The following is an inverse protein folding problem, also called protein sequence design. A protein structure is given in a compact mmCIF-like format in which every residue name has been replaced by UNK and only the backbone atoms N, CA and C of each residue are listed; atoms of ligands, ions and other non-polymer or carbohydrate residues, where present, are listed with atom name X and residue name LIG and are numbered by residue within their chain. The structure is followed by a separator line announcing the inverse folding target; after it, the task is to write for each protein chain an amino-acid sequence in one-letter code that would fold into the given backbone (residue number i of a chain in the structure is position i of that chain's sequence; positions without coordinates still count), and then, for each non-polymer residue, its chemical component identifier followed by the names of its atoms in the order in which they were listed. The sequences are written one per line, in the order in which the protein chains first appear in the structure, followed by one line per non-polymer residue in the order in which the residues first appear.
data_IF_409559386754
#
_entry.id   IF_409559386754
#
_cell.length_a   1.000
_cell.length_b   1.000
_cell.length_c   1.000
_cell.angle_alpha   90.00
_cell.angle_beta   90.00
_cell.angle_gamma   90.00
#
_symmetry.space_group_name_H-M   'P 1'
#
loop_
_entity.id
_entity.type
_entity.pdbx_description
1 polymer ?
#
# COMPACT_ATOMS: atom_id res chain seq x y z
N UNK A 1 -18.27 -61.79 7.74
CA UNK A 1 -18.14 -60.72 8.16
C UNK A 1 -16.71 -60.03 8.46
N UNK A 2 -16.26 -58.86 7.65
CA UNK A 2 -14.41 -58.40 7.63
C UNK A 2 -14.08 -57.87 9.00
N UNK A 3 -13.33 -58.27 9.99
CA UNK A 3 -13.19 -57.66 10.82
C UNK A 3 -12.42 -56.20 10.87
N UNK A 4 -13.00 -55.13 10.78
CA UNK A 4 -12.51 -53.54 11.31
C UNK A 4 -11.32 -53.77 12.19
N UNK A 5 -10.06 -53.31 11.73
CA UNK A 5 -9.19 -53.37 11.81
C UNK A 5 -8.89 -51.64 12.07
N UNK A 6 -9.28 -51.65 13.91
CA UNK A 6 -9.27 -50.72 14.92
C UNK A 6 -8.15 -50.02 15.11
N UNK A 7 -7.42 -48.80 14.31
CA UNK A 7 -6.17 -48.37 14.31
C UNK A 7 -5.92 -48.02 15.32
N UNK A 8 -5.03 -48.30 16.44
CA UNK A 8 -5.20 -47.51 17.52
C UNK A 8 -4.66 -46.54 17.62
N UNK A 9 -5.16 -44.96 18.19
CA UNK A 9 -4.60 -43.69 18.37
C UNK A 9 -3.11 -43.48 18.73
N UNK A 10 -2.78 -44.11 18.99
CA UNK A 10 -0.95 -44.20 19.07
C UNK A 10 -0.53 -44.49 18.08
N UNK A 11 -0.83 -44.84 17.05
CA UNK A 11 -0.26 -45.50 15.78
C UNK A 11 -0.27 -43.93 15.15
N UNK A 12 -1.14 -43.22 15.05
CA UNK A 12 -1.62 -41.79 14.11
C UNK A 12 -0.39 -41.12 14.48
N UNK A 13 -0.16 -40.69 16.10
CA UNK A 13 0.84 -39.92 16.56
C UNK A 13 2.48 -40.37 15.85
N UNK A 14 2.42 -41.80 15.79
CA UNK A 14 4.00 -42.09 15.13
C UNK A 14 3.96 -41.71 13.36
N UNK A 15 3.07 -41.08 13.02
CA UNK A 15 3.16 -41.28 11.66
C UNK A 15 4.26 -40.03 11.33
N UNK A 16 4.89 -39.86 10.15
CA UNK A 16 5.92 -38.76 9.97
C UNK A 16 4.99 -37.82 9.56
N UNK A 17 4.03 -37.59 9.14
CA UNK A 17 2.87 -36.74 9.12
C UNK A 17 2.72 -35.71 10.14
N UNK A 18 2.05 -36.63 11.19
CA UNK A 18 1.73 -36.16 12.55
C UNK A 18 2.94 -35.44 13.27
N UNK A 19 4.01 -36.05 13.26
CA UNK A 19 5.61 -35.95 13.99
C UNK A 19 5.73 -34.19 13.45
N UNK A 20 5.69 -34.61 11.66
CA UNK A 20 5.97 -32.55 10.96
C UNK A 20 4.94 -31.56 10.91
N UNK A 21 3.98 -32.04 11.53
CA UNK A 21 2.66 -31.29 11.96
C UNK A 21 2.85 -30.91 13.52
N UNK A 22 3.16 -31.58 13.83
CA UNK A 22 3.30 -31.53 15.79
C UNK A 22 4.71 -30.41 15.71
N UNK A 23 5.92 -30.71 14.82
CA UNK A 23 6.81 -29.83 14.81
C UNK A 23 7.11 -28.77 14.32
N UNK A 24 5.89 -28.20 13.32
CA UNK A 24 5.35 -27.29 13.03
C UNK A 24 4.73 -25.89 13.99
N UNK A 25 4.00 -26.64 14.49
CA UNK A 25 2.98 -25.98 15.84
C UNK A 25 4.20 -25.88 16.87
N UNK A 26 4.96 -26.77 17.21
CA UNK A 26 6.33 -26.48 18.04
C UNK A 26 6.54 -25.30 17.98
N UNK A 27 6.63 -25.17 16.62
CA UNK A 27 8.08 -23.88 15.89
C UNK A 27 6.99 -22.52 16.29
N UNK A 28 5.78 -22.59 15.33
CA UNK A 28 4.61 -21.62 15.74
C UNK A 28 4.72 -21.28 16.75
N UNK A 29 4.65 -22.19 18.14
CA UNK A 29 4.31 -21.54 19.59
C UNK A 29 5.43 -21.03 20.28
N UNK A 30 6.62 -21.72 19.91
CA UNK A 30 8.39 -20.81 20.05
C UNK A 30 8.06 -19.47 19.85
N UNK A 31 8.19 -19.34 17.99
CA UNK A 31 7.87 -17.89 17.59
C UNK A 31 6.77 -16.86 18.52
N UNK A 32 5.44 -17.45 18.49
CA UNK A 32 4.60 -17.03 19.11
C UNK A 32 4.84 -16.25 20.29
N UNK A 33 5.68 -16.98 21.28
CA UNK A 33 6.44 -16.47 22.73
C UNK A 33 8.17 -16.22 22.50
N UNK A 34 8.64 -16.19 21.53
CA UNK A 34 9.93 -15.50 21.79
C UNK A 34 9.70 -13.84 20.61
N UNK A 35 8.83 -14.09 19.92
CA UNK A 35 8.55 -12.70 19.21
C UNK A 35 8.19 -11.54 19.87
N UNK A 36 9.17 -10.77 20.08
CA UNK A 36 8.23 -9.44 21.05
C UNK A 36 6.96 -9.09 20.44
N UNK A 37 6.12 -8.82 20.96
CA UNK A 37 4.67 -8.72 20.91
C UNK A 37 4.39 -7.45 20.51
N UNK A 38 5.65 -6.12 21.29
CA UNK A 38 6.00 -4.63 21.21
C UNK A 38 5.96 -4.32 19.86
N UNK A 39 5.13 -3.51 19.55
CA UNK A 39 5.36 -2.62 18.23
C UNK A 39 5.60 -1.51 18.26
N UNK A 40 6.48 -0.93 17.52
CA UNK A 40 6.89 0.78 17.19
C UNK A 40 5.59 0.99 16.30
N UNK A 41 4.43 1.89 16.89
CA UNK A 41 3.45 2.18 16.35
C UNK A 41 3.80 3.89 16.04
N UNK A 42 4.68 4.47 15.04
CA UNK A 42 4.57 5.59 14.29
C UNK A 42 3.60 6.62 14.49
N UNK A 43 4.17 7.89 15.09
CA UNK A 43 2.92 9.13 15.77
C UNK A 43 3.54 10.32 14.31
N UNK A 44 3.14 10.41 13.76
CA UNK A 44 4.00 11.11 12.57
C UNK A 44 2.72 12.47 13.01
N UNK A 45 3.35 13.94 12.01
CA UNK A 45 2.04 14.86 12.21
C UNK A 45 1.02 14.76 11.17
N UNK A 46 0.05 14.93 11.29
CA UNK A 46 -1.34 14.84 10.82
C UNK A 46 -1.15 14.88 8.98
N UNK A 47 -1.74 14.37 8.15
CA UNK A 47 -1.32 14.40 6.74
C UNK A 47 -2.09 15.66 6.58
N UNK A 48 -3.20 16.22 7.09
CA UNK A 48 -3.10 17.44 6.82
C UNK A 48 -2.64 18.29 6.75
N UNK A 49 -1.42 18.62 7.73
CA UNK A 49 -0.61 19.31 7.57
C UNK A 49 0.21 19.53 6.67
N UNK A 50 0.50 18.31 5.73
CA UNK A 50 1.36 18.03 4.77
C UNK A 50 1.65 19.48 4.04
N UNK A 51 2.53 19.86 3.11
CA UNK A 51 3.09 20.73 2.65
C UNK A 51 2.00 20.86 1.14
N UNK A 52 1.07 22.47 1.46
CA UNK A 52 0.27 23.04 0.44
C UNK A 52 1.25 23.50 -1.24
N UNK A 53 2.19 23.54 -0.87
CA UNK A 53 3.55 23.67 -2.07
C UNK A 53 4.31 22.66 -2.13
N UNK A 54 4.81 22.01 -3.07
CA UNK A 54 5.68 20.94 -3.67
C UNK A 54 5.97 21.48 -4.92
N UNK A 55 7.56 21.66 -4.50
CA UNK A 55 7.91 22.12 -6.07
C UNK A 55 7.42 22.83 -6.34
N UNK A 56 7.56 23.34 -8.18
CA UNK A 56 6.60 24.04 -8.91
C UNK A 56 4.58 23.68 -8.70
N UNK A 57 4.24 22.58 -7.59
CA UNK A 57 2.97 22.59 -7.20
C UNK A 57 2.68 22.94 -6.46
N UNK A 58 1.10 23.76 -6.73
CA UNK A 58 0.16 24.45 -5.22
C UNK A 58 -0.53 23.48 -5.30
N UNK A 59 -1.13 23.30 -3.84
CA UNK A 59 -2.55 22.78 -3.38
C UNK A 59 -3.27 23.91 -3.72
N UNK A 60 -4.59 23.12 -4.85
CA UNK A 60 -6.39 24.15 -5.38
C UNK A 60 -6.98 23.83 -4.53
N UNK A 61 -7.30 22.81 -4.10
CA UNK A 61 -7.85 22.14 -3.07
C UNK A 61 -7.62 21.06 -2.26
N UNK A 62 -8.55 21.11 -1.22
CA UNK A 62 -8.30 20.16 -0.08
C UNK A 62 -9.76 19.19 0.02
N UNK A 63 -9.79 18.22 -0.41
CA UNK A 63 -11.16 17.40 0.21
C UNK A 63 -11.24 16.25 1.21
N UNK A 64 -11.99 16.58 2.30
CA UNK A 64 -12.50 15.40 2.91
C UNK A 64 -12.82 14.00 2.28
N UNK A 65 -12.30 12.79 2.52
CA UNK A 65 -12.19 11.24 2.02
C UNK A 65 -14.10 11.14 2.95
N UNK A 66 -14.63 10.49 1.77
CA UNK A 66 -15.99 10.82 2.01
C UNK A 66 -16.41 9.64 3.31
N UNK A 67 -17.29 9.67 4.01
CA UNK A 67 -17.06 8.46 5.33
C UNK A 67 -17.48 6.82 4.45
N UNK A 68 -17.92 6.39 3.41
CA UNK A 68 -18.12 5.17 2.84
C UNK A 68 -16.64 4.56 2.89
N UNK A 69 -15.49 5.56 1.95
CA UNK A 69 -13.93 5.50 1.66
C UNK A 69 -13.77 5.20 2.61
N UNK A 70 -13.79 6.26 3.69
CA UNK A 70 -12.62 5.91 5.04
C UNK A 70 -13.55 4.45 5.92
N UNK A 71 -14.71 4.35 5.75
CA UNK A 71 -14.61 2.64 6.41
C UNK A 71 -14.84 2.17 6.15
N UNK A 72 -14.42 2.02 4.65
CA UNK A 72 -14.05 0.84 3.82
C UNK A 72 -11.99 0.66 3.95
N UNK A 73 -11.42 1.48 3.88
CA UNK A 73 -10.57 2.18 4.10
C UNK A 73 -9.68 1.24 5.14
N UNK A 74 -10.57 2.16 6.56
CA UNK A 74 -9.94 2.10 8.13
C UNK A 74 -8.06 2.32 8.49
N UNK A 75 -7.95 3.52 7.25
CA UNK A 75 -6.53 4.48 7.48
C UNK A 75 -6.66 4.83 8.84
N UNK A 76 -5.46 4.96 9.11
CA UNK A 76 -5.60 5.97 10.79
C UNK A 76 -5.54 7.13 10.25
N UNK A 77 -4.58 7.27 9.01
CA UNK A 77 -4.78 8.90 8.41
C UNK A 77 -5.02 9.54 7.34
N UNK A 78 -5.72 9.79 6.47
CA UNK A 78 -6.02 10.25 4.77
C UNK A 78 -5.52 11.11 4.26
N UNK A 79 -5.30 12.11 3.11
CA UNK A 79 -5.18 13.08 2.46
C UNK A 79 -5.55 12.93 1.16
N UNK A 80 -6.49 13.96 0.84
CA UNK A 80 -7.39 14.18 -0.71
C UNK A 80 -7.20 15.58 -1.09
N UNK A 81 -6.21 15.81 -2.27
CA UNK A 81 -5.82 16.94 -2.27
C UNK A 81 -5.73 16.93 -3.87
N UNK A 82 -5.85 18.16 -4.55
CA UNK A 82 -5.69 18.68 -6.18
C UNK A 82 -4.59 19.73 -5.83
N UNK A 83 -3.67 19.20 -6.58
CA UNK A 83 -2.29 20.31 -6.97
C UNK A 83 -2.27 20.51 -8.69
N UNK A 84 -2.00 22.19 -8.75
CA UNK A 84 -1.08 22.76 -10.09
C UNK A 84 -0.59 23.05 -9.77
N UNK A 85 0.40 23.06 -11.22
CA UNK A 85 1.44 23.92 -11.53
C UNK A 85 2.34 23.67 -13.49
N UNK A 86 3.08 22.64 -13.52
CA UNK A 86 3.37 22.00 -14.74
C UNK A 86 2.00 21.57 -15.00
N UNK A 87 1.04 21.05 -14.67
CA UNK A 87 -0.38 20.74 -14.96
C UNK A 87 -1.74 20.16 -13.95
N UNK A 88 -2.13 19.53 -13.63
CA UNK A 88 -3.38 19.41 -12.50
C UNK A 88 -3.13 17.81 -12.50
N UNK A 89 -2.96 17.46 -11.26
CA UNK A 89 -2.78 16.53 -10.33
C UNK A 89 -3.29 15.94 -9.08
N UNK A 90 -4.24 14.94 -8.92
CA UNK A 90 -5.22 14.52 -7.97
C UNK A 90 -4.25 14.18 -6.85
N UNK A 91 -3.97 14.14 -5.66
CA UNK A 91 -3.26 13.24 -4.74
C UNK A 91 -3.81 12.42 -3.67
N UNK A 92 -3.71 11.19 -3.55
CA UNK A 92 -4.28 10.77 -2.31
C UNK A 92 -3.55 9.94 -1.68
N UNK A 93 -3.63 9.82 -0.22
CA UNK A 93 -3.02 9.44 1.11
C UNK A 93 -3.54 8.52 1.68
N UNK A 94 -3.61 7.19 1.84
CA UNK A 94 -3.50 6.44 3.10
C UNK A 94 -3.11 5.72 3.81
N UNK A 95 -2.55 6.51 5.13
CA UNK A 95 -1.79 5.89 6.29
C UNK A 95 -1.94 4.85 7.16
N UNK A 96 -1.26 3.78 7.32
CA UNK A 96 -1.59 2.81 8.22
C UNK A 96 -0.42 2.71 9.25
N UNK A 97 -0.79 3.23 10.68
CA UNK A 97 0.16 3.07 11.91
C UNK A 97 0.64 1.68 11.67
N UNK A 98 -0.02 0.44 12.26
CA UNK A 98 -0.52 -0.68 12.37
C UNK A 98 -1.26 -1.53 11.62
N UNK A 99 -0.76 -2.29 10.91
CA UNK A 99 -1.68 -3.72 10.42
C UNK A 99 -1.85 -4.73 10.98
N UNK A 100 -1.26 -5.19 12.19
CA UNK A 100 -1.51 -6.38 13.09
C UNK A 100 -2.96 -6.40 13.17
N UNK A 101 -4.01 -5.30 13.56
CA UNK A 101 -5.61 -5.63 13.43
C UNK A 101 -6.12 -6.07 12.00
N UNK A 102 -5.11 -6.65 11.18
CA UNK A 102 -5.69 -7.47 9.77
C UNK A 102 -6.14 -6.14 9.15
N UNK A 103 -6.20 -4.90 9.28
CA UNK A 103 -6.25 -3.96 8.53
C UNK A 103 -5.18 -3.65 7.51
N UNK A 104 -5.20 -3.47 6.09
CA UNK A 104 -4.59 -3.45 4.91
C UNK A 104 -4.73 -2.65 4.20
N UNK A 105 -3.64 -2.08 3.26
CA UNK A 105 -4.25 -0.95 2.30
C UNK A 105 -5.06 -1.99 1.07
N UNK A 106 -6.30 -1.55 0.70
CA UNK A 106 -6.95 -2.03 -0.37
C UNK A 106 -6.25 -1.65 -1.72
N UNK A 107 -6.07 -2.80 -2.45
CA UNK A 107 -5.48 -1.94 -4.21
C UNK A 107 -6.52 -0.56 -4.80
N UNK A 108 -6.27 -0.03 -5.41
CA UNK A 108 -6.81 1.02 -6.57
C UNK A 108 -7.84 -0.12 -7.47
N UNK A 109 -7.17 -1.49 -7.61
CA UNK A 109 -7.57 -1.84 -9.08
C UNK A 109 -8.71 -2.75 -8.11
N UNK A 110 -9.39 -2.78 -7.21
CA UNK A 110 -10.72 -3.24 -6.37
C UNK A 110 -11.61 -2.39 -6.17
N UNK A 111 -10.94 -1.12 -5.77
CA UNK A 111 -11.57 0.35 -5.36
C UNK A 111 -12.39 0.86 -6.25
N UNK A 112 -11.71 0.91 -7.40
CA UNK A 112 -11.87 1.93 -8.67
C UNK A 112 -13.39 1.25 -9.57
N UNK A 113 -12.92 -0.08 -9.86
CA UNK A 113 -14.24 -0.72 -10.37
C UNK A 113 -15.82 -0.39 -9.85
N UNK A 114 -15.39 -0.90 -8.52
CA UNK A 114 -16.51 -0.53 -7.49
C UNK A 114 -17.04 0.74 -7.35
N UNK A 115 -16.45 2.19 -7.84
CA UNK A 115 -17.24 3.24 -8.03
C UNK A 115 -17.08 3.37 -9.77
N UNK A 116 -17.64 2.45 -10.52
CA UNK A 116 -17.90 2.48 -11.93
C UNK A 116 -17.06 2.43 -12.43
N UNK A 117 -15.86 2.94 -12.17
CA UNK A 117 -14.52 2.91 -13.22
C UNK A 117 -13.69 1.77 -14.05
N UNK A 118 -14.14 1.72 -15.21
CA UNK A 118 -13.77 0.56 -16.07
C UNK A 118 -11.78 0.52 -16.20
N UNK A 119 -10.98 -0.87 -16.32
CA UNK A 119 -10.00 -0.63 -16.42
C UNK A 119 -9.48 -1.28 -17.61
N UNK A 120 -8.86 -0.19 -18.06
CA UNK A 120 -8.30 0.22 -19.38
C UNK A 120 -6.89 -0.20 -19.93
N UNK A 121 -6.12 -0.31 -18.61
CA UNK A 121 -4.55 -1.03 -19.29
C UNK A 121 -3.88 -1.29 -17.62
N UNK A 122 -3.28 -1.75 -17.46
CA UNK A 122 -2.51 -1.89 -16.43
C UNK A 122 -1.15 -2.76 -16.35
N UNK A 123 0.16 -1.71 -16.11
CA UNK A 123 1.52 -2.08 -16.43
C UNK A 123 2.24 -1.40 -14.80
N UNK A 124 3.01 -2.24 -14.21
CA UNK A 124 4.29 -1.31 -13.52
C UNK A 124 4.97 -0.84 -14.56
N UNK A 125 5.56 0.32 -13.97
CA UNK A 125 6.33 1.16 -14.37
C UNK A 125 7.59 1.59 -13.52
N UNK A 126 9.05 2.15 -13.80
CA UNK A 126 10.11 2.30 -12.72
C UNK A 126 9.79 3.64 -12.85
N UNK A 127 9.99 4.92 -11.98
CA UNK A 127 9.98 6.01 -11.90
C UNK A 127 11.41 6.33 -10.99
N UNK A 128 12.29 7.26 -11.15
CA UNK A 128 13.91 7.91 -10.91
C UNK A 128 13.35 8.92 -9.89
N UNK A 129 13.06 8.48 -8.51
CA UNK A 129 13.22 10.04 -7.74
C UNK A 129 14.43 9.74 -6.92
N UNK A 130 14.14 11.66 -6.51
CA UNK A 130 15.69 12.01 -5.94
C UNK A 130 15.90 11.68 -4.66
N UNK A 131 16.64 11.00 -4.12
CA UNK A 131 17.30 10.66 -3.06
C UNK A 131 16.66 9.20 -2.58
N UNK A 132 16.71 8.20 -3.53
CA UNK A 132 16.61 6.80 -3.81
C UNK A 132 18.05 6.13 -4.67
N UNK A 133 18.61 5.28 -4.21
CA UNK A 133 19.36 4.90 -4.97
C UNK A 133 19.02 3.95 -6.19
N UNK A 134 17.75 3.36 -6.35
CA UNK A 134 17.26 2.87 -7.26
C UNK A 134 15.74 3.47 -7.80
N UNK A 135 15.30 3.03 -9.07
CA UNK A 135 13.93 3.61 -9.22
C UNK A 135 12.93 2.74 -8.53
N UNK A 136 11.63 3.65 -7.95
CA UNK A 136 10.53 3.13 -7.58
C UNK A 136 9.31 2.38 -8.30
N UNK A 137 8.92 1.28 -7.76
CA UNK A 137 8.36 0.75 -8.75
C UNK A 137 7.00 0.85 -8.61
N UNK A 138 6.23 1.77 -9.41
CA UNK A 138 4.68 2.08 -9.55
C UNK A 138 4.24 1.59 -10.30
N UNK A 139 2.29 1.09 -10.04
CA UNK A 139 1.91 0.70 -11.09
C UNK A 139 0.91 1.88 -11.71
N UNK A 140 0.80 1.82 -13.25
CA UNK A 140 0.74 2.33 -14.03
C UNK A 140 -0.78 1.99 -14.02
N UNK A 141 -2.20 2.65 -14.28
CA UNK A 141 -3.58 2.30 -14.63
C UNK A 141 -4.07 3.07 -15.28
N UNK A 142 -4.62 2.53 -16.60
CA UNK A 142 -5.69 3.60 -16.90
C UNK A 142 -7.14 3.42 -17.15
N UNK A 143 -7.73 4.27 -16.26
CA UNK A 143 -9.24 3.70 -15.95
C UNK A 143 -10.08 5.02 -17.00
N UNK A 144 -11.77 4.48 -17.18
CA UNK A 144 -11.95 4.96 -17.85
C UNK A 144 -13.92 5.37 -16.83
N UNK A 145 -14.52 6.18 -17.10
CA UNK A 145 -15.68 6.24 -16.44
C UNK A 145 -16.15 7.12 -17.74
N UNK A 146 -17.24 6.45 -17.99
CA UNK A 146 -18.21 7.74 -19.12
C UNK A 146 -17.36 8.15 -20.30
N UNK A 147 -17.01 9.39 -20.36
CA UNK A 147 -16.48 10.07 -21.35
C UNK A 147 -14.66 10.36 -20.89
N UNK A 148 -14.67 10.38 -19.17
CA UNK A 148 -13.28 10.70 -18.92
C UNK A 148 -12.78 9.36 -18.58
N UNK A 149 -10.95 9.92 -19.04
CA UNK A 149 -10.60 8.74 -18.70
C UNK A 149 -9.48 9.51 -17.90
N UNK A 150 -8.95 8.62 -17.17
CA UNK A 150 -7.85 9.06 -15.93
C UNK A 150 -6.49 7.91 -16.25
N UNK A 151 -5.27 8.55 -15.81
CA UNK A 151 -4.25 7.69 -15.38
C UNK A 151 -3.93 8.30 -13.91
N UNK A 152 -3.85 6.92 -13.46
CA UNK A 152 -4.13 6.53 -12.33
C UNK A 152 -1.96 5.61 -11.45
N UNK A 153 -1.54 5.99 -11.37
CA UNK A 153 -0.03 6.15 -10.41
C UNK A 153 -0.27 5.57 -9.30
N UNK A 154 0.05 4.57 -8.60
CA UNK A 154 -0.27 4.41 -7.70
C UNK A 154 1.14 2.87 -6.60
N UNK A 155 1.35 3.13 -5.70
CA UNK A 155 2.32 1.99 -5.04
C UNK A 155 2.09 2.30 -3.65
N UNK A 156 2.94 1.23 -2.60
CA UNK A 156 2.93 1.19 -1.13
C UNK A 156 4.40 1.37 -0.78
N UNK A 157 3.93 2.62 0.52
CA UNK A 157 5.45 2.78 0.64
C UNK A 157 5.35 2.17 2.27
N UNK A 158 6.59 2.17 2.88
CA UNK A 158 6.74 1.86 4.09
C UNK A 158 8.06 2.37 4.03
N UNK A 159 8.95 2.64 5.52
CA UNK A 159 9.94 3.35 5.58
C UNK A 159 10.91 3.58 4.78
N UNK A 160 11.10 1.92 4.33
CA UNK A 160 12.26 1.13 3.83
C UNK A 160 12.21 0.91 2.31
N UNK A 161 10.79 1.12 2.00
CA UNK A 161 11.10 0.98 0.46
C UNK A 161 9.78 1.45 0.12
N UNK A 162 9.52 1.28 -1.18
CA UNK A 162 8.30 1.79 -2.29
C UNK A 162 8.16 0.01 -2.84
N UNK A 163 7.13 -0.10 -3.49
CA UNK A 163 6.42 -1.73 -4.06
C UNK A 163 4.98 -1.39 -4.77
N UNK A 164 5.16 -2.08 -5.55
CA UNK A 164 3.57 -1.85 -7.02
C UNK A 164 3.29 -3.52 -6.49
N UNK A 165 3.52 -4.51 -6.22
CA UNK A 165 3.23 -5.43 -6.12
C UNK A 165 2.47 -5.09 -4.35
N UNK A 166 1.27 -5.08 -4.32
CA UNK A 166 0.47 -6.00 -3.10
C UNK A 166 0.64 -7.00 -2.46
N UNK A 167 1.33 -8.40 -3.16
CA UNK A 167 1.70 -9.42 -2.37
C UNK A 167 3.26 -9.25 -1.69
N UNK A 168 3.82 -8.77 -2.87
CA UNK A 168 5.02 -8.77 -2.04
C UNK A 168 5.31 -7.27 -0.75
N UNK A 169 4.48 -6.74 -0.80
CA UNK A 169 3.79 -5.44 0.14
C UNK A 169 3.73 -6.53 1.53
N UNK A 170 2.94 -7.54 1.50
CA UNK A 170 2.05 -8.04 2.56
C UNK A 170 3.86 -9.31 2.74
N UNK A 171 4.37 -9.31 2.13
CA UNK A 171 5.79 -10.35 2.56
C UNK A 171 6.31 -9.60 3.20
N UNK A 172 6.87 -8.27 2.76
CA UNK A 172 7.53 -7.68 3.45
C UNK A 172 7.63 -6.62 4.54
N UNK A 173 5.91 -6.72 5.00
CA UNK A 173 5.62 -6.46 5.98
C UNK A 173 5.76 -7.44 7.17
N UNK A 174 5.50 -8.93 7.12
CA UNK A 174 5.85 -9.86 7.86
C UNK A 174 7.48 -9.70 8.48
N UNK A 175 8.24 -9.38 7.46
CA UNK A 175 9.58 -9.38 7.36
C UNK A 175 10.02 -7.90 8.47
N UNK A 176 9.73 -6.87 8.11
CA UNK A 176 9.16 -5.36 8.57
C UNK A 176 8.72 -5.83 10.05
N UNK A 177 7.67 -6.70 10.59
CA UNK A 177 7.35 -6.80 11.72
C UNK A 177 8.47 -7.78 12.39
N UNK A 178 8.98 -8.51 12.31
CA UNK A 178 9.60 -9.75 13.02
C UNK A 178 10.85 -8.81 13.00
N UNK A 179 11.46 -8.29 12.14
CA UNK A 179 13.02 -7.87 12.18
C UNK A 179 13.33 -6.13 12.99
N UNK A 180 11.85 -5.61 12.76
CA UNK A 180 12.06 -3.95 13.31
C UNK A 180 10.50 -3.90 13.73
N UNK A 181 9.54 -5.01 13.79
CA UNK A 181 8.52 -4.65 15.00
C UNK A 181 8.05 -3.40 14.58
N UNK A 182 7.87 -3.58 13.05
CA UNK A 182 6.70 -2.53 12.76
C UNK A 182 5.79 -3.09 11.24
N UNK A 183 4.74 -2.30 11.20
CA UNK A 183 4.14 -2.49 10.15
C UNK A 183 3.26 -1.47 9.23
N UNK A 184 3.96 -0.51 9.82
CA UNK A 184 3.22 0.74 9.17
C UNK A 184 3.61 0.97 7.82
N UNK A 185 2.14 1.72 6.73
CA UNK A 185 2.49 1.71 5.46
C UNK A 185 1.63 2.91 4.98
N UNK A 186 2.31 3.02 3.76
CA UNK A 186 1.05 3.85 2.85
C UNK A 186 0.57 3.63 1.70
N UNK A 187 -0.28 3.58 1.24
CA UNK A 187 -0.77 3.61 -0.05
C UNK A 187 -0.93 5.32 -0.78
N UNK A 188 -0.40 5.55 -1.74
CA UNK A 188 -0.24 6.56 -2.51
C UNK A 188 -0.90 6.74 -3.62
N UNK A 189 -1.72 6.94 -4.17
CA UNK A 189 -2.32 7.42 -5.49
C UNK A 189 -2.35 8.62 -6.32
N UNK A 190 -1.53 8.55 -6.77
CA UNK A 190 -1.61 9.63 -7.93
C UNK A 190 -2.45 9.76 -9.22
N UNK A 191 -3.64 10.78 -9.78
CA UNK A 191 -4.27 10.85 -10.69
C UNK A 191 -4.14 12.03 -11.47
N UNK A 192 -4.02 12.02 -12.71
CA UNK A 192 -4.47 12.97 -13.78
C UNK A 192 -4.93 12.70 -14.93
N UNK A 193 -6.03 13.34 -15.06
CA UNK A 193 -7.01 13.36 -16.57
C UNK A 193 -6.29 13.69 -17.45
N UNK A 194 -6.51 12.79 -18.69
CA UNK A 194 -5.94 12.78 -20.06
C UNK A 194 -7.14 13.22 -20.71
N UNK A 195 -6.73 13.88 -21.78
CA UNK A 195 -7.25 14.43 -22.70
C UNK A 195 -7.77 13.70 -24.04
N UNK A 196 -7.58 12.48 -24.14
CA UNK A 196 -7.76 11.45 -24.74
C UNK A 196 -7.32 9.92 -24.69
N UNK A 197 -6.80 9.20 -26.01
CA UNK A 197 -6.59 7.83 -25.43
C UNK A 197 -5.34 7.56 -25.64
N UNK A 198 -4.36 8.58 -26.04
CA UNK A 198 -2.41 8.72 -25.56
C UNK A 198 -2.92 9.78 -25.68
N UNK A 199 -2.02 10.60 -23.86
CA UNK A 199 -2.12 11.82 -23.40
C UNK A 199 -0.58 11.60 -22.90
N UNK A 200 0.04 11.94 -23.52
CA UNK A 200 2.04 11.74 -23.26
C UNK A 200 2.36 12.50 -21.73
N UNK A 201 1.36 13.85 -21.96
CA UNK A 201 1.51 14.84 -20.88
C UNK A 201 0.73 14.33 -19.70
N UNK A 202 0.11 14.03 -19.78
CA UNK A 202 -0.47 13.03 -18.47
C UNK A 202 0.35 12.49 -17.14
N UNK A 203 1.62 11.55 -18.45
CA UNK A 203 2.42 10.41 -17.84
C UNK A 203 3.59 11.33 -17.17
N UNK A 204 4.00 12.65 -18.21
CA UNK A 204 4.99 13.42 -17.57
C UNK A 204 4.60 14.04 -15.95
N UNK A 205 3.38 14.83 -16.35
CA UNK A 205 2.90 15.47 -15.65
C UNK A 205 3.01 14.43 -14.10
N UNK A 206 2.33 13.34 -13.87
CA UNK A 206 2.26 12.51 -12.88
C UNK A 206 3.68 12.12 -12.41
N UNK A 207 4.45 11.55 -13.23
CA UNK A 207 5.89 11.16 -13.09
C UNK A 207 6.62 12.75 -12.81
N UNK A 208 6.66 13.26 -12.99
CA UNK A 208 7.29 14.64 -12.69
C UNK A 208 6.40 15.28 -10.77
N UNK A 209 5.18 15.05 -10.59
CA UNK A 209 5.05 15.32 -9.42
C UNK A 209 4.97 13.82 -8.22
N UNK A 210 5.40 12.72 -8.69
CA UNK A 210 6.21 11.87 -8.02
C UNK A 210 7.39 12.37 -7.69
N UNK A 211 8.39 12.54 -8.57
CA UNK A 211 9.99 13.02 -8.32
C UNK A 211 9.97 14.33 -7.14
N UNK A 212 8.99 15.02 -7.29
CA UNK A 212 8.79 16.42 -6.48
C UNK A 212 8.14 16.14 -5.14
N UNK A 213 7.10 15.42 -4.55
CA UNK A 213 6.12 14.63 -3.64
C UNK A 213 7.14 13.67 -3.11
N UNK A 214 7.57 12.69 -3.38
CA UNK A 214 8.31 11.38 -2.91
C UNK A 214 9.17 11.87 -1.56
N UNK A 215 10.09 12.71 -1.53
CA UNK A 215 10.92 12.83 -0.52
C UNK A 215 10.41 13.67 0.81
N UNK A 216 9.28 15.10 0.38
CA UNK A 216 8.89 15.86 1.53
C UNK A 216 7.56 14.79 2.26
N UNK A 217 6.98 13.60 1.42
CA UNK A 217 5.68 12.81 1.77
C UNK A 217 6.57 11.66 3.06
N UNK A 218 7.83 11.32 2.19
CA UNK A 218 8.41 10.36 2.91
C UNK A 218 8.96 10.49 4.78
N UNK A 219 9.61 12.25 4.55
CA UNK A 219 10.09 13.08 5.59
C UNK A 219 9.08 13.02 6.54
N UNK A 220 7.22 13.68 6.15
CA UNK A 220 6.51 14.05 6.46
C UNK A 220 5.93 12.76 7.68
N UNK A 221 6.14 11.42 6.89
CA UNK A 221 5.42 10.15 7.41
C UNK A 221 6.30 9.20 8.55
N UNK A 222 8.08 9.52 8.41
CA UNK A 222 8.93 8.21 9.27
C UNK A 222 9.57 9.05 9.37
N UNK A 223 10.28 10.54 9.15
CA UNK A 223 10.81 11.44 9.92
C UNK A 223 11.10 12.60 10.82
N UNK A 224 10.02 12.92 10.67
CA UNK A 224 8.93 13.69 11.68
C UNK A 224 8.66 12.91 12.84
N UNK A 225 8.58 11.86 13.32
CA UNK A 225 7.42 11.00 14.06
C UNK A 225 8.70 10.54 15.24
#
# INVERSE_FOLDING_TARGET
MPEGKTSSPVGFLRSKIAMAVTALLAVEIAVFYTVPTKEYIPSPPPLEQFATAIGPWQMVRSMPVDAYTQSFLRADDTLMRDYAGPGKVGLFVAFFKSQRGGVTPHSPKVCLPGNGWTPESSRIISVAVPGEATPIPVNRFVVTHDEERSLVLYWYQNPRRATANEYLSKIYLIFDALRYHRSDEALIRVIVQMRGAADPGAEEHAIRFIQDLYQPLKRQMWERS
#
